data_IF_488440977430
#
_entry.id   IF_488440977430
#
_cell.length_a   1.000
_cell.length_b   1.000
_cell.length_c   1.000
_cell.angle_alpha   90.00
_cell.angle_beta   90.00
_cell.angle_gamma   90.00
#
_symmetry.space_group_name_H-M   'P 1'
#
loop_
_entity.id
_entity.type
_entity.pdbx_description
1 polymer ?
#
# COMPACT_ATOMS: atom_id res chain seq x y z
N UNK A 1 -20.48 32.71 -7.65
CA UNK A 1 -20.15 31.30 -6.88
C UNK A 1 -19.61 30.12 -7.52
N UNK A 2 -20.63 29.03 -8.05
CA UNK A 2 -20.46 28.29 -8.96
C UNK A 2 -19.32 27.68 -9.61
N UNK A 3 -18.69 28.70 -10.51
CA UNK A 3 -17.64 28.87 -11.27
C UNK A 3 -16.61 28.85 -10.01
N UNK A 4 -16.45 29.08 -9.02
CA UNK A 4 -15.02 29.59 -8.34
C UNK A 4 -15.30 27.91 -7.21
N UNK A 5 -16.29 27.33 -7.28
CA UNK A 5 -16.29 26.21 -6.69
C UNK A 5 -16.01 25.01 -7.44
N UNK A 6 -16.11 24.76 -9.01
CA UNK A 6 -15.75 24.03 -10.08
C UNK A 6 -14.41 24.38 -10.08
N UNK A 7 -13.79 25.41 -9.96
CA UNK A 7 -12.07 25.38 -9.99
C UNK A 7 -11.56 25.42 -9.09
N UNK A 8 -12.19 25.19 -8.04
CA UNK A 8 -11.31 24.96 -6.51
C UNK A 8 -11.32 23.56 -6.50
N UNK A 9 -12.56 22.75 -6.87
CA UNK A 9 -12.43 21.16 -7.51
C UNK A 9 -11.41 20.59 -8.14
N UNK A 10 -11.56 21.20 -9.15
CA UNK A 10 -10.49 20.41 -10.10
C UNK A 10 -8.86 21.11 -9.92
N UNK A 11 -8.58 22.29 -8.99
CA UNK A 11 -7.45 22.20 -8.13
C UNK A 11 -6.98 21.36 -7.30
N UNK A 12 -7.78 20.85 -6.63
CA UNK A 12 -7.64 19.68 -5.81
C UNK A 12 -7.56 18.59 -6.37
N UNK A 13 -8.48 17.81 -6.55
CA UNK A 13 -8.39 16.87 -7.95
C UNK A 13 -6.97 17.03 -8.35
N UNK A 14 -6.76 18.08 -8.90
CA UNK A 14 -5.13 18.12 -9.34
C UNK A 14 -3.51 17.98 -8.36
N UNK A 15 -4.16 18.02 -7.33
CA UNK A 15 -3.03 18.33 -6.56
C UNK A 15 -3.14 16.84 -5.79
N UNK A 16 -4.35 16.26 -5.62
CA UNK A 16 -4.25 15.03 -4.53
C UNK A 16 -3.85 14.02 -5.95
N UNK A 17 -4.23 14.00 -7.37
CA UNK A 17 -3.20 13.13 -8.41
C UNK A 17 -2.05 13.14 -8.26
N UNK A 18 -0.94 13.98 -7.73
CA UNK A 18 0.57 13.87 -7.74
C UNK A 18 0.78 13.13 -5.70
N UNK A 19 -0.37 12.85 -5.02
CA UNK A 19 0.10 12.35 -4.05
C UNK A 19 -0.16 11.06 -4.02
N UNK A 20 -1.64 10.74 -4.16
CA UNK A 20 -1.97 9.32 -4.28
C UNK A 20 -2.24 8.71 -6.37
N UNK A 21 -2.25 7.27 -5.92
CA UNK A 21 -2.63 6.71 -7.15
C UNK A 21 -4.18 6.68 -7.46
N UNK A 22 -4.90 5.95 -8.48
CA UNK A 22 -6.01 6.47 -8.40
C UNK A 22 -7.16 5.56 -7.93
N UNK A 23 -6.18 3.95 -7.63
CA UNK A 23 -7.13 2.98 -7.09
C UNK A 23 -7.36 3.94 -5.18
N UNK A 24 -6.49 4.45 -5.12
CA UNK A 24 -6.01 5.65 -3.38
C UNK A 24 -7.01 6.34 -3.91
N UNK A 25 -7.19 7.68 -4.70
CA UNK A 25 -8.38 8.81 -5.09
C UNK A 25 -9.68 7.71 -4.84
N UNK A 26 -10.11 7.02 -5.54
CA UNK A 26 -11.08 6.34 -5.89
C UNK A 26 -11.70 5.45 -4.15
N UNK A 27 -10.65 5.21 -3.67
CA UNK A 27 -10.90 4.62 -1.89
C UNK A 27 -11.40 5.92 -1.18
N UNK A 28 -10.78 7.17 -1.47
CA UNK A 28 -11.08 8.44 -0.59
C UNK A 28 -12.44 8.86 -1.17
N UNK A 29 -12.46 8.75 -2.20
CA UNK A 29 -14.03 9.14 -3.35
C UNK A 29 -15.05 8.49 -2.22
N UNK A 30 -15.18 7.08 -2.04
CA UNK A 30 -16.03 5.82 -1.63
C UNK A 30 -16.03 6.11 -0.26
N UNK A 31 -16.14 6.58 0.57
CA UNK A 31 -15.99 6.87 2.27
C UNK A 31 -15.37 5.41 2.52
N UNK A 32 -14.26 4.63 2.08
CA UNK A 32 -13.91 3.14 2.63
C UNK A 32 -15.14 2.35 2.52
N UNK A 33 -16.51 2.30 1.87
CA UNK A 33 -17.19 1.55 1.75
C UNK A 33 -17.69 0.43 0.55
N UNK A 34 -16.45 0.72 -0.15
CA UNK A 34 -16.79 -0.55 -1.32
C UNK A 34 -15.26 -0.52 -1.41
N UNK A 35 -15.73 -2.12 -2.50
CA UNK A 35 -14.19 -3.15 -2.19
C UNK A 35 -13.23 -2.69 -3.07
N UNK A 36 -12.07 -1.83 -3.23
CA UNK A 36 -11.43 -1.47 -3.67
C UNK A 36 -10.32 -2.30 -3.80
N UNK A 37 -10.31 -2.68 -5.40
CA UNK A 37 -9.15 -3.53 -6.13
C UNK A 37 -7.86 -2.33 -6.60
N UNK A 38 -7.09 -3.02 -5.36
CA UNK A 38 -5.31 -2.29 -5.39
C UNK A 38 -4.64 -2.38 -6.42
N UNK A 39 -4.05 -1.66 -7.27
CA UNK A 39 -3.45 -1.56 -7.81
C UNK A 39 -1.89 -2.11 -7.49
N UNK A 40 -1.59 -3.12 -8.62
CA UNK A 40 0.29 -3.89 -8.14
C UNK A 40 0.92 -2.47 -7.15
N UNK A 41 1.14 -1.09 -8.09
CA UNK A 41 1.63 -0.24 -7.77
C UNK A 41 1.80 -0.10 -6.47
N UNK A 42 0.55 0.38 -5.86
CA UNK A 42 -0.25 0.55 -4.41
C UNK A 42 0.38 -0.30 -3.51
N UNK A 43 0.16 -2.01 -3.75
CA UNK A 43 0.14 -3.04 -3.25
C UNK A 43 2.13 -3.22 -2.40
N UNK A 44 3.02 -2.85 -3.97
CA UNK A 44 4.19 -2.66 -3.46
C UNK A 44 4.43 -1.43 -2.73
N UNK A 45 4.30 -0.27 -2.61
CA UNK A 45 4.19 0.77 -1.53
C UNK A 45 3.45 0.21 -0.02
N UNK A 46 2.64 0.04 -0.38
CA UNK A 46 1.76 -0.69 0.86
C UNK A 46 2.99 -1.47 1.44
N UNK A 47 3.54 -2.54 1.30
CA UNK A 47 4.50 -3.54 1.53
C UNK A 47 5.61 -2.87 1.91
N UNK A 48 6.27 -2.05 1.35
CA UNK A 48 7.80 -1.48 1.82
C UNK A 48 7.36 -0.38 2.82
N UNK A 49 6.38 0.31 2.65
CA UNK A 49 5.41 0.73 4.09
C UNK A 49 5.22 0.41 5.38
N UNK A 50 5.21 -0.79 5.69
CA UNK A 50 4.75 -2.13 6.21
C UNK A 50 6.08 -2.37 6.57
N UNK A 51 7.18 -2.86 5.87
CA UNK A 51 8.29 -3.32 6.54
C UNK A 51 9.16 -2.32 7.08
N UNK A 52 9.15 -0.81 6.44
CA UNK A 52 9.92 0.52 7.45
C UNK A 52 8.74 0.68 9.11
N UNK A 53 7.87 0.60 8.75
CA UNK A 53 7.69 0.80 10.31
C UNK A 53 6.83 -0.03 10.95
N UNK A 54 6.95 -1.57 10.63
CA UNK A 54 5.90 -2.51 11.28
C UNK A 54 4.72 -2.59 10.99
N UNK A 55 3.85 -3.50 11.47
CA UNK A 55 2.86 -4.19 11.77
C UNK A 55 1.76 -2.83 12.50
N UNK A 56 2.47 -2.30 13.33
CA UNK A 56 1.77 -1.25 14.36
C UNK A 56 1.81 0.20 13.64
N UNK A 57 2.42 0.97 13.29
CA UNK A 57 2.84 1.49 12.38
C UNK A 57 2.01 1.72 11.28
N UNK A 58 2.37 0.29 10.41
CA UNK A 58 0.98 0.38 9.40
C UNK A 58 -0.15 0.53 9.31
N UNK A 59 -0.41 -0.03 10.60
CA UNK A 59 -2.11 0.27 11.21
C UNK A 59 -2.26 1.62 11.66
N UNK A 60 -1.53 1.84 12.18
CA UNK A 60 -1.89 3.44 12.57
C UNK A 60 -2.03 4.62 11.73
N UNK A 61 -1.18 4.44 10.05
CA UNK A 61 -1.06 4.81 9.31
C UNK A 61 -2.77 4.42 8.47
N UNK A 62 -3.32 3.51 8.35
CA UNK A 62 -4.17 3.77 7.94
C UNK A 62 -5.50 3.50 8.77
N UNK A 63 -5.61 3.57 10.25
CA UNK A 63 -6.94 3.65 10.82
C UNK A 63 -7.07 4.79 11.54
N UNK A 64 -5.75 5.46 12.32
CA UNK A 64 -6.17 6.74 12.92
C UNK A 64 -5.91 7.57 12.09
N UNK A 65 -4.31 7.90 11.06
CA UNK A 65 -4.44 8.75 10.24
C UNK A 65 -5.39 8.34 8.79
N UNK A 66 -6.18 7.45 8.04
CA UNK A 66 -6.94 7.22 7.42
C UNK A 66 -6.44 7.16 6.20
N UNK A 67 -5.24 6.83 5.90
CA UNK A 67 -4.17 7.16 4.91
C UNK A 67 -5.10 5.46 3.70
N UNK A 68 -5.31 5.49 2.53
CA UNK A 68 -5.91 5.03 1.74
C UNK A 68 -4.99 4.02 1.20
N UNK A 69 -4.94 2.86 2.42
CA UNK A 69 -3.97 1.90 2.54
C UNK A 69 -4.80 0.66 1.96
N UNK A 70 -4.41 -0.36 1.82
CA UNK A 70 -4.68 -2.10 1.59
C UNK A 70 -4.81 -2.57 3.16
N UNK A 71 -5.69 -3.26 3.74
CA UNK A 71 -5.86 -4.23 4.94
C UNK A 71 -4.63 -5.37 4.89
N UNK A 72 -4.26 -5.30 6.00
CA UNK A 72 -3.11 -6.34 6.13
C UNK A 72 -3.23 -7.54 5.48
N UNK A 73 -4.66 -7.78 5.58
CA UNK A 73 -5.05 -9.30 4.89
C UNK A 73 -4.77 -9.46 3.25
N UNK A 74 -4.86 -8.12 3.10
CA UNK A 74 -4.96 -8.03 1.18
C UNK A 74 -3.16 -7.79 0.85
N UNK A 75 -2.38 -7.45 1.35
CA UNK A 75 -1.20 -7.86 1.55
C UNK A 75 -0.57 -8.71 1.53
N UNK A 76 -0.57 -9.71 2.83
CA UNK A 76 -0.70 -11.48 2.70
C UNK A 76 -1.63 -11.96 1.65
N UNK A 77 -2.39 -11.73 1.76
CA UNK A 77 -3.26 -12.68 0.40
C UNK A 77 -2.69 -11.96 -0.97
N UNK A 78 -2.07 -10.97 -1.12
CA UNK A 78 -1.41 -10.66 -2.56
C UNK A 78 -0.22 -11.49 -2.60
N UNK A 79 0.87 -11.38 -1.52
CA UNK A 79 1.80 -12.14 -1.07
C UNK A 79 1.41 -13.49 -1.11
N UNK A 80 0.75 -14.36 -0.83
CA UNK A 80 0.64 -15.83 -0.73
C UNK A 80 0.25 -15.90 -1.94
N UNK A 81 -0.17 -15.20 -3.35
CA UNK A 81 -0.92 -15.57 -4.73
C UNK A 81 0.45 -15.28 -5.68
N UNK A 82 1.58 -14.70 -5.20
CA UNK A 82 2.91 -14.46 -5.53
C UNK A 82 3.40 -15.78 -6.62
N UNK A 83 3.33 -16.15 -7.60
CA UNK A 83 3.78 -17.19 -8.64
C UNK A 83 5.24 -17.18 -8.31
N UNK A 84 6.34 -17.87 -8.05
CA UNK A 84 7.38 -17.99 -8.83
C UNK A 84 7.81 -18.79 -10.13
N UNK A 85 8.81 -18.49 -10.51
CA UNK A 85 8.95 -19.69 -11.61
C UNK A 85 9.36 -20.61 -10.69
N UNK A 86 9.29 -22.12 -11.43
CA UNK A 86 9.39 -23.17 -10.78
C UNK A 86 11.29 -23.28 -10.65
N UNK A 87 12.01 -23.61 -9.59
CA UNK A 87 13.38 -23.31 -9.20
C UNK A 87 13.84 -22.06 -8.62
N UNK A 88 13.06 -21.11 -8.84
CA UNK A 88 13.45 -19.58 -8.44
C UNK A 88 13.22 -19.51 -6.69
N UNK A 89 12.00 -20.23 -6.28
CA UNK A 89 11.74 -20.65 -4.87
C UNK A 89 13.19 -20.64 -4.50
N UNK A 90 13.34 -21.96 -4.48
CA UNK A 90 15.04 -22.59 -3.92
C UNK A 90 15.98 -21.69 -4.10
N UNK A 91 16.05 -21.06 -5.26
CA UNK A 91 17.17 -19.78 -4.92
C UNK A 91 17.15 -18.79 -4.03
N UNK A 92 16.23 -18.31 -4.19
CA UNK A 92 15.99 -17.15 -2.97
C UNK A 92 15.69 -16.87 -1.53
N UNK A 93 15.26 -18.39 -1.18
CA UNK A 93 15.13 -18.48 0.24
C UNK A 93 16.23 -18.69 1.06
N UNK A 94 17.12 -19.19 0.94
CA UNK A 94 18.39 -19.38 0.95
C UNK A 94 18.79 -17.51 1.49
N UNK A 95 18.91 -16.59 0.67
CA UNK A 95 19.05 -15.08 0.72
C UNK A 95 18.61 -14.53 1.97
N UNK A 96 16.88 -15.06 1.52
CA UNK A 96 16.01 -14.38 2.12
C UNK A 96 16.41 -14.49 3.51
N UNK A 97 16.55 -16.12 4.46
CA UNK A 97 17.37 -16.49 5.43
C UNK A 97 18.24 -15.82 5.82
N UNK A 98 19.01 -15.11 5.63
CA UNK A 98 20.27 -14.12 5.50
C UNK A 98 19.87 -12.95 5.56
N UNK A 99 18.83 -12.58 5.14
CA UNK A 99 18.65 -11.25 5.64
C UNK A 99 17.72 -11.03 6.57
N UNK A 100 16.91 -12.08 6.87
CA UNK A 100 16.27 -11.95 8.29
C UNK A 100 17.00 -12.19 9.54
N UNK A 101 18.12 -12.82 9.77
CA UNK A 101 18.97 -13.22 10.63
C UNK A 101 19.88 -11.74 10.57
N UNK A 102 20.24 -11.46 9.60
CA UNK A 102 21.11 -9.54 9.86
C UNK A 102 19.96 -8.89 10.79
N UNK A 103 18.70 -9.08 10.43
CA UNK A 103 17.46 -7.55 10.77
C UNK A 103 17.44 -8.07 12.11
N UNK A 104 17.85 -9.32 12.76
CA UNK A 104 17.84 -9.56 14.34
C UNK A 104 18.55 -9.31 15.16
N UNK A 105 19.69 -9.26 14.12
CA UNK A 105 21.10 -8.60 15.38
C UNK A 105 21.22 -6.80 15.80
N UNK A 106 20.38 -6.28 15.00
CA UNK A 106 20.22 -5.12 14.58
C UNK A 106 19.31 -4.59 15.86
N UNK A 107 18.35 -5.41 16.28
CA UNK A 107 17.31 -4.89 17.18
C UNK A 107 17.47 -5.19 18.61
#
# INVERSE_FOLDING_TARGET
>A
ARRSLKKKNENLSKNISKVFADDQIHRLEKDGRDCTSWSESTIKKAMQIRQMTRVQGYEFLRKEMHYPLPSYRTICERLANCSFPPGLNNDIIPFLGLKIRGEEEVS
#
